data_IF_839145186626
#
_entry.id   IF_839145186626
#
_cell.length_a   1.000
_cell.length_b   1.000
_cell.length_c   1.000
_cell.angle_alpha   90.00
_cell.angle_beta   90.00
_cell.angle_gamma   90.00
#
_symmetry.space_group_name_H-M   'P 1'
#
loop_
_entity.id
_entity.type
_entity.pdbx_description
1 polymer ?
#
# COMPACT_ATOMS: atom_id res chain seq x y z
N UNK A 1 10.36 1.43 25.03
CA UNK A 1 9.62 2.02 24.14
C UNK A 1 8.39 0.96 23.41
N UNK A 2 7.84 0.37 23.67
CA UNK A 2 6.75 -0.60 22.98
C UNK A 2 5.83 0.19 21.68
N UNK A 3 6.86 -0.35 20.80
CA UNK A 3 6.01 0.11 18.86
C UNK A 3 7.19 1.00 18.72
N UNK A 4 8.56 1.17 19.24
CA UNK A 4 9.61 2.17 17.97
C UNK A 4 10.00 1.45 17.36
N UNK A 5 9.74 0.14 16.71
CA UNK A 5 10.70 -0.08 15.45
C UNK A 5 9.85 -1.29 14.86
N UNK A 6 9.04 -0.93 13.68
CA UNK A 6 8.63 -1.84 12.77
C UNK A 6 9.39 -3.00 11.83
N UNK A 7 10.39 -2.72 12.30
CA UNK A 7 11.25 -3.64 12.03
C UNK A 7 12.72 -4.28 12.77
N UNK A 8 12.61 -5.78 13.23
CA UNK A 8 13.78 -5.76 14.54
C UNK A 8 15.07 -5.44 14.19
N UNK A 9 15.28 -4.47 13.68
CA UNK A 9 16.92 -3.90 12.93
C UNK A 9 17.04 -3.24 12.42
N UNK A 10 18.38 -2.25 12.40
CA UNK A 10 18.81 -1.55 11.46
C UNK A 10 19.14 -1.82 9.81
N UNK A 11 19.37 -3.09 10.12
CA UNK A 11 19.91 -4.13 8.90
C UNK A 11 18.84 -4.23 8.31
N UNK A 12 17.34 -4.28 8.95
CA UNK A 12 16.05 -4.97 8.34
C UNK A 12 15.58 -3.73 7.33
N UNK A 13 15.99 -2.27 7.32
CA UNK A 13 15.83 -1.19 6.98
C UNK A 13 16.34 -1.19 5.85
N UNK A 14 17.94 -1.15 5.90
CA UNK A 14 18.53 -1.38 4.73
C UNK A 14 18.34 -2.09 3.14
N UNK A 15 18.04 -3.46 3.70
CA UNK A 15 17.82 -4.25 3.10
C UNK A 15 16.18 -3.98 2.65
N UNK A 16 15.25 -3.37 3.27
CA UNK A 16 14.00 -2.79 2.72
C UNK A 16 14.23 -2.14 1.43
N UNK A 17 15.17 -0.83 1.77
CA UNK A 17 15.63 0.15 1.35
C UNK A 17 15.59 -0.46 0.23
N UNK A 18 16.96 -1.21 0.13
CA UNK A 18 18.00 -1.87 -1.26
C UNK A 18 16.85 -2.62 -2.02
N UNK A 19 15.93 -3.30 -1.26
CA UNK A 19 14.37 -4.55 -2.19
C UNK A 19 14.02 -3.51 -2.85
N UNK A 20 13.44 -2.04 -2.56
CA UNK A 20 12.18 -1.33 -2.76
C UNK A 20 13.09 -0.82 -3.92
N UNK A 21 14.13 -0.06 -3.85
CA UNK A 21 15.10 0.25 -5.16
C UNK A 21 15.09 -0.81 -6.47
N UNK A 22 15.08 -1.75 -5.94
CA UNK A 22 15.40 -2.90 -6.95
C UNK A 22 13.87 -3.22 -7.77
N UNK A 23 12.98 -3.21 -7.09
CA UNK A 23 11.40 -3.26 -7.59
C UNK A 23 10.87 -2.04 -7.91
N UNK A 24 11.52 -0.71 -8.00
CA UNK A 24 11.10 0.40 -8.45
C UNK A 24 10.22 0.48 -9.83
N UNK A 25 10.81 -0.50 -10.31
CA UNK A 25 9.44 -0.71 -11.51
C UNK A 25 7.93 -1.14 -11.51
N UNK A 26 8.07 -1.87 -10.49
CA UNK A 26 6.68 -2.49 -10.31
C UNK A 26 6.17 -2.09 -9.19
N UNK A 27 6.68 -0.86 -8.62
CA UNK A 27 5.95 0.72 -7.73
C UNK A 27 5.13 1.62 -8.98
N UNK A 28 6.16 1.88 -10.09
CA UNK A 28 6.05 2.78 -10.86
C UNK A 28 4.88 2.69 -11.78
N UNK A 29 4.59 1.27 -12.23
CA UNK A 29 3.58 0.91 -13.27
C UNK A 29 2.50 0.80 -11.62
N UNK A 30 2.32 0.10 -10.65
CA UNK A 30 1.72 -0.07 -10.01
C UNK A 30 0.83 1.16 -9.53
N UNK A 31 1.43 2.62 -9.52
CA UNK A 31 1.29 4.14 -9.22
C UNK A 31 0.72 4.37 -10.93
N UNK A 32 0.71 3.86 -11.71
CA UNK A 32 0.36 4.13 -13.44
C UNK A 32 -1.12 3.75 -13.41
N UNK A 33 -1.23 2.26 -13.24
CA UNK A 33 -2.05 1.36 -13.07
C UNK A 33 -3.50 2.42 -12.17
N UNK A 34 -2.98 2.67 -10.82
CA UNK A 34 -4.20 3.45 -9.88
C UNK A 34 -4.33 5.24 -10.23
N UNK A 35 -3.72 5.69 -10.94
CA UNK A 35 -3.76 6.76 -11.22
C UNK A 35 -4.62 6.95 -12.46
N UNK A 36 -4.61 5.83 -13.39
CA UNK A 36 -5.50 5.85 -14.64
C UNK A 36 -6.95 5.24 -14.21
N UNK A 37 -6.74 4.27 -13.06
CA UNK A 37 -8.69 4.14 -12.42
C UNK A 37 -9.16 4.89 -11.63
N UNK A 38 -8.29 6.46 -10.65
CA UNK A 38 -8.59 7.14 -10.04
C UNK A 38 -9.27 8.27 -11.02
N UNK A 39 -8.37 8.32 -12.53
CA UNK A 39 -9.09 8.89 -13.25
C UNK A 39 -10.37 8.74 -14.04
N UNK A 40 -10.63 7.87 -14.16
CA UNK A 40 -11.43 6.81 -14.99
C UNK A 40 -13.12 6.56 -14.14
N UNK A 41 -12.92 6.33 -12.34
CA UNK A 41 -13.55 6.67 -12.26
C UNK A 41 -13.26 7.39 -10.57
N UNK A 42 -13.64 8.88 -11.21
CA UNK A 42 -13.15 9.67 -10.14
C UNK A 42 -14.18 9.65 -8.72
N UNK A 43 -12.99 8.93 -7.58
CA UNK A 43 -13.82 8.71 -6.73
C UNK A 43 -14.54 9.67 -6.12
N UNK A 44 -15.70 10.06 -5.39
CA UNK A 44 -16.44 11.34 -5.18
C UNK A 44 -15.98 11.28 -3.76
N UNK A 45 -15.60 12.61 -3.31
CA UNK A 45 -15.23 12.40 -1.83
C UNK A 45 -16.34 12.30 -0.84
N UNK A 46 -17.56 11.96 -1.09
CA UNK A 46 -18.84 11.71 -0.09
C UNK A 46 -18.93 9.80 -0.27
N UNK A 47 -17.90 9.13 -0.95
CA UNK A 47 -18.13 7.64 -1.07
C UNK A 47 -17.53 6.97 -0.10
N UNK A 48 -18.49 6.41 1.03
CA UNK A 48 -17.96 5.68 1.98
C UNK A 48 -17.04 4.50 1.64
N UNK A 49 -15.92 4.86 2.79
CA UNK A 49 -14.99 3.53 2.78
C UNK A 49 -15.61 2.18 2.61
N UNK A 50 -15.31 1.09 2.02
CA UNK A 50 -16.12 -0.01 1.88
C UNK A 50 -17.00 -0.12 0.73
N UNK A 51 -17.58 0.92 0.18
CA UNK A 51 -18.33 0.82 -0.85
C UNK A 51 -17.65 -0.14 -2.36
N UNK A 52 -18.19 -1.00 -2.90
CA UNK A 52 -17.90 -2.19 -3.86
C UNK A 52 -17.39 -0.91 -5.21
N UNK A 53 -17.02 0.14 -5.12
CA UNK A 53 -16.86 0.86 -6.21
C UNK A 53 -15.40 2.03 -5.62
N UNK A 54 -14.70 1.60 -4.54
CA UNK A 54 -13.35 2.75 -3.73
C UNK A 54 -11.97 1.89 -4.04
N UNK A 55 -11.27 1.67 -5.14
CA UNK A 55 -9.83 1.27 -4.94
C UNK A 55 -9.92 1.65 -3.40
N UNK A 56 -9.20 0.14 -3.82
CA UNK A 56 -8.70 -0.97 -1.96
C UNK A 56 -7.11 0.16 -1.56
N UNK A 57 -6.48 0.87 -2.75
CA UNK A 57 -5.68 1.63 -2.84
C UNK A 57 -5.59 3.12 -3.12
N UNK A 58 -5.27 4.22 -2.84
CA UNK A 58 -5.29 5.52 -3.41
C UNK A 58 -3.61 5.84 -3.47
N UNK A 59 -3.48 6.83 -4.64
CA UNK A 59 -2.27 7.70 -4.65
C UNK A 59 -1.54 7.80 -3.33
N UNK A 60 -2.01 8.43 -2.65
CA UNK A 60 -1.47 8.63 -0.97
C UNK A 60 -0.90 7.45 -0.47
N UNK A 61 -1.30 6.57 -0.47
CA UNK A 61 -0.84 5.51 0.45
C UNK A 61 0.85 4.80 -0.27
N UNK A 62 1.00 5.52 -1.51
CA UNK A 62 2.23 5.22 -1.98
C UNK A 62 3.39 6.38 -1.85
N UNK A 63 2.97 7.42 -0.93
CA UNK A 63 3.18 8.49 -1.20
C UNK A 63 5.02 8.42 -0.55
N UNK A 64 4.94 7.55 0.55
CA UNK A 64 6.57 7.35 1.46
C UNK A 64 7.46 6.43 0.30
N UNK A 65 6.83 5.26 -0.14
CA UNK A 65 7.22 5.06 -0.96
C UNK A 65 8.33 5.66 -2.56
N UNK A 66 7.47 6.27 -2.98
CA UNK A 66 8.01 7.54 -3.52
C UNK A 66 8.80 7.86 -3.38
N UNK A 67 8.69 8.91 -2.33
CA UNK A 67 9.79 9.60 -2.07
C UNK A 67 11.44 9.11 -1.95
N UNK A 68 11.39 7.62 -1.17
CA UNK A 68 12.53 6.73 -1.14
C UNK A 68 12.48 6.79 -2.18
N UNK A 69 12.05 6.04 -3.36
CA UNK A 69 12.31 5.79 -4.92
C UNK A 69 13.06 7.13 -5.28
N UNK A 70 12.06 8.48 -5.28
CA UNK A 70 12.48 9.75 -6.06
C UNK A 70 13.75 10.09 -5.27
N UNK A 71 14.27 10.04 -4.38
CA UNK A 71 15.48 10.32 -3.56
C UNK A 71 17.02 9.48 -3.96
N UNK A 72 16.35 8.35 -3.76
CA UNK A 72 17.75 6.94 -3.96
C UNK A 72 17.92 6.50 -5.87
N UNK A 73 16.95 6.31 -6.63
CA UNK A 73 17.57 6.33 -8.05
C UNK A 73 18.60 7.11 -8.82
N UNK A 74 18.64 8.06 -8.71
CA UNK A 74 19.14 9.15 -9.29
C UNK A 74 20.85 8.80 -8.14
N UNK A 75 20.63 8.42 -7.21
CA UNK A 75 21.89 8.51 -6.71
C UNK A 75 22.96 6.69 -7.34
N UNK A 76 22.11 6.18 -7.88
CA UNK A 76 22.07 5.11 -8.44
C UNK A 76 23.08 4.85 -9.74
N UNK A 77 22.33 5.96 -10.17
CA UNK A 77 22.78 6.38 -12.04
C UNK A 77 24.24 7.48 -11.94
N UNK A 78 24.99 6.39 -12.34
CA UNK A 78 26.12 7.24 -12.73
C UNK A 78 26.82 7.85 -13.83
N UNK A 79 26.64 9.17 -14.40
CA UNK A 79 26.67 9.44 -15.30
C UNK A 79 27.91 8.48 -16.16
N UNK A 80 28.46 8.58 -15.55
CA UNK A 80 29.84 8.29 -16.16
C UNK A 80 30.03 6.17 -16.54
N UNK A 81 29.62 5.79 -17.30
CA UNK A 81 29.45 4.34 -17.66
C UNK A 81 28.52 3.31 -17.20
N UNK A 82 28.15 2.31 -17.96
CA UNK A 82 27.41 1.20 -17.41
C UNK A 82 28.12 0.01 -16.43
N UNK A 83 28.15 0.66 -15.24
CA UNK A 83 28.85 0.35 -14.18
C UNK A 83 27.83 -0.16 -13.45
N UNK A 84 27.21 -1.50 -13.54
CA UNK A 84 25.97 -2.47 -12.37
C UNK A 84 26.74 -2.12 -11.03
N UNK A 85 26.00 -1.17 -10.42
CA UNK A 85 26.36 -1.25 -8.62
C UNK A 85 26.31 -2.87 -8.15
N UNK A 86 27.12 -3.04 -7.49
CA UNK A 86 27.28 -4.78 -6.85
C UNK A 86 25.63 -4.09 -5.43
N UNK A 87 25.31 -5.40 -4.56
CA UNK A 87 24.54 -5.27 -3.60
C UNK A 87 25.09 -4.50 -2.53
N UNK A 88 26.39 -4.41 -2.11
CA UNK A 88 26.70 -3.79 -1.02
C UNK A 88 27.11 -2.37 -1.19
N UNK A 89 27.82 -2.02 -2.77
CA UNK A 89 27.60 -0.48 -2.60
C UNK A 89 26.65 -0.06 -3.05
N UNK A 90 25.37 -0.89 -3.19
CA UNK A 90 24.07 0.08 -3.20
C UNK A 90 23.68 0.00 -1.44
N UNK A 91 23.42 -0.69 -1.30
CA UNK A 91 23.48 -0.57 0.67
C UNK A 91 24.29 0.16 1.33
N UNK A 92 25.37 0.62 0.77
CA UNK A 92 26.93 1.66 1.58
C UNK A 92 25.95 2.66 0.88
N UNK A 93 25.55 3.40 0.04
CA UNK A 93 24.73 4.16 -0.56
C UNK A 93 23.55 4.58 0.76
N UNK A 94 22.35 3.55 0.57
CA UNK A 94 21.57 3.86 1.59
C UNK A 94 21.78 3.87 2.83
N UNK A 95 22.84 3.57 3.33
CA UNK A 95 22.92 3.84 4.60
C UNK A 95 23.80 5.06 5.11
N UNK A 96 24.63 5.49 3.78
CA UNK A 96 25.21 7.06 4.02
C UNK A 96 23.41 8.58 4.19
N UNK A 97 22.85 8.06 2.99
CA UNK A 97 21.61 8.81 3.00
C UNK A 97 20.50 8.45 3.46
N UNK A 98 20.24 7.90 4.45
CA UNK A 98 19.23 7.08 4.75
C UNK A 98 18.68 8.62 6.27
N UNK A 99 19.51 9.20 6.43
CA UNK A 99 18.98 10.69 7.05
C UNK A 99 18.97 11.46 6.94
N UNK A 100 18.97 11.42 5.61
CA UNK A 100 18.46 12.83 4.31
C UNK A 100 16.77 12.53 3.78
N UNK A 101 16.44 11.31 3.61
CA UNK A 101 15.45 10.84 3.10
C UNK A 101 14.52 11.54 4.38
N UNK A 102 13.43 12.54 4.04
CA UNK A 102 12.29 13.67 4.41
C UNK A 102 11.18 12.59 4.53
N UNK A 103 10.59 11.76 5.59
CA UNK A 103 9.42 11.28 5.40
C UNK A 103 8.14 11.57 5.74
N UNK A 104 7.15 11.56 5.13
CA UNK A 104 5.74 12.10 4.98
C UNK A 104 4.72 10.80 6.44
N UNK A 105 4.84 11.45 7.40
CA UNK A 105 3.56 10.89 8.06
C UNK A 105 2.15 10.33 7.25
N UNK A 106 2.00 9.38 7.36
CA UNK A 106 0.87 8.55 6.52
C UNK A 106 -0.37 9.34 7.33
N UNK A 107 -1.12 10.05 6.20
CA UNK A 107 -2.19 11.04 6.82
C UNK A 107 -3.57 9.83 7.23
N UNK A 108 -3.96 9.76 8.45
CA UNK A 108 -5.18 9.42 9.15
C UNK A 108 -4.40 8.71 10.49
N UNK A 109 -3.29 8.33 10.73
CA UNK A 109 -2.78 7.62 11.69
C UNK A 109 -3.22 7.89 12.77
N UNK A 110 -2.93 9.22 13.09
CA UNK A 110 -3.27 9.89 14.48
C UNK A 110 -4.81 9.59 14.30
N UNK A 111 -5.79 9.30 13.82
CA UNK A 111 -7.46 9.38 13.90
C UNK A 111 -7.43 7.75 13.94
N UNK A 112 -7.73 7.70 15.32
CA UNK A 112 -8.42 5.93 15.54
C UNK A 112 -9.56 5.72 14.52
N UNK A 113 -9.82 5.18 14.04
CA UNK A 113 -10.94 4.95 12.96
C UNK A 113 -12.36 4.65 14.04
N UNK A 114 -13.15 5.62 14.85
CA UNK A 114 -14.11 5.55 15.04
C UNK A 114 -14.86 3.96 15.41
N UNK A 115 -15.23 3.36 16.46
CA UNK A 115 -16.09 2.35 16.25
C UNK A 115 -17.59 2.84 16.04
N UNK A 116 -18.01 2.23 14.71
CA UNK A 116 -19.24 2.22 14.22
C UNK A 116 -20.33 1.22 14.50
N UNK A 117 -21.15 1.17 15.27
CA UNK A 117 -21.97 0.13 15.58
C UNK A 117 -23.29 -0.42 14.11
N UNK A 118 -23.00 0.19 13.56
CA UNK A 118 -23.67 -0.45 11.98
C UNK A 118 -22.75 -0.02 11.17
N UNK A 119 -21.55 -0.73 10.76
CA UNK A 119 -20.68 -0.34 9.34
C UNK A 119 -21.54 -0.11 8.25
N UNK A 120 -21.17 0.24 6.94
CA UNK A 120 -21.64 0.48 6.03
C UNK A 120 -21.75 -0.90 5.28
N UNK A 121 -21.51 -1.73 5.55
CA UNK A 121 -21.13 -3.29 4.89
C UNK A 121 -22.29 -4.13 5.92
N UNK A 122 -22.79 -3.98 6.17
CA UNK A 122 -23.96 -4.68 7.42
C UNK A 122 -25.24 -4.57 6.52
N UNK A 123 -25.63 -4.04 5.94
CA UNK A 123 -26.72 -3.98 4.62
C UNK A 123 -26.32 -5.07 3.92
N UNK A 124 -25.08 -4.89 3.26
CA UNK A 124 -24.69 -6.36 2.72
C UNK A 124 -24.43 -7.59 2.84
N UNK A 125 -23.90 -7.17 3.40
CA UNK A 125 -23.45 -8.88 4.50
C UNK A 125 -24.71 -9.47 5.10
N UNK A 126 -26.12 -8.50 5.23
CA UNK A 126 -27.19 -9.43 5.39
C UNK A 126 -28.09 -9.53 4.10
N UNK A 127 -27.94 -8.77 3.15
CA UNK A 127 -28.34 -9.34 1.62
C UNK A 127 -27.12 -10.55 1.63
N UNK A 128 -26.43 -10.91 1.41
CA UNK A 128 -25.60 -12.16 1.24
C UNK A 128 -25.99 -13.33 2.36
N UNK A 129 -26.13 -13.06 3.25
CA UNK A 129 -27.07 -13.74 4.44
C UNK A 129 -28.25 -14.31 4.03
N UNK A 130 -28.61 -13.60 3.36
CA UNK A 130 -30.07 -14.25 2.97
C UNK A 130 -30.46 -14.73 1.80
N UNK A 131 -29.27 -14.35 0.67
CA UNK A 131 -29.10 -15.09 -0.46
C UNK A 131 -29.21 -16.37 -0.45
N UNK A 132 -27.66 -16.69 0.96
CA UNK A 132 -27.08 -18.30 0.99
C UNK A 132 -28.01 -18.79 1.66
N UNK A 133 -28.76 -18.30 2.61
CA UNK A 133 -29.91 -19.14 3.42
C UNK A 133 -31.54 -19.20 2.36
N UNK A 134 -31.59 -18.60 1.58
CA UNK A 134 -32.43 -18.98 0.54
C UNK A 134 -32.15 -20.17 -0.53
N UNK A 135 -30.92 -19.80 -0.80
CA UNK A 135 -30.77 -21.26 -1.80
C UNK A 135 -30.23 -22.56 -0.99
N UNK A 136 -29.89 -22.29 0.15
CA UNK A 136 -29.58 -23.51 0.71
C UNK A 136 -30.82 -24.01 1.10
N UNK A 137 -31.86 -23.40 1.63
CA UNK A 137 -33.10 -23.76 2.60
C UNK A 137 -33.78 -25.02 1.47
N UNK A 138 -34.06 -25.15 -0.05
CA UNK A 138 -34.60 -25.57 -0.73
C UNK A 138 -34.06 -26.69 -0.65
N UNK A 139 -32.42 -26.88 -0.84
CA UNK A 139 -31.43 -27.47 -1.31
C UNK A 139 -31.16 -28.66 0.14
N UNK A 140 -31.76 -28.55 1.17
CA UNK A 140 -32.15 -29.22 2.56
C UNK A 140 -33.52 -30.17 2.14
N UNK A 141 -34.22 -29.15 1.87
CA UNK A 141 -35.53 -29.46 1.86
C UNK A 141 -35.80 -30.74 1.06
N UNK A 142 -35.09 -30.65 -0.18
CA UNK A 142 -35.22 -32.06 -1.12
C UNK A 142 -34.28 -33.29 -1.00
N UNK A 143 -33.48 -33.59 0.19
CA UNK A 143 -32.13 -34.74 1.00
C UNK A 143 -32.99 -35.29 2.19
N UNK A 144 -34.46 -35.83 1.60
CA UNK A 144 -34.79 -36.89 2.63
C UNK A 144 -36.14 -37.90 1.60
#
# INVERSE_FOLDING_TARGET
SYGDSFLPNSTSYDMLYYELCRIANYFQELQRILARETSTYPLSPTTPRGSHRTPVLRPSDFRNIATILDHFLPKFQNDAAPVTLTPDEVLAIIRAEYGAVERVPLEGLEVPSRYEEQPGEVGFLRSVGRTVVAEIRPAVAVGW
#
